data_IF_278157000271
#
_entry.id   IF_278157000271
#
_cell.length_a   1.000
_cell.length_b   1.000
_cell.length_c   1.000
_cell.angle_alpha   90.00
_cell.angle_beta   90.00
_cell.angle_gamma   90.00
#
_symmetry.space_group_name_H-M   'P 1'
#
loop_
_entity.id
_entity.type
_entity.pdbx_description
1 polymer ?
#
# COMPACT_ATOMS: atom_id res chain seq x y z
N UNK A 1 7.82 -33.83 -25.59
CA UNK A 1 6.57 -32.88 -25.48
C UNK A 1 6.99 -32.06 -24.66
N UNK A 2 7.37 -30.34 -24.92
CA UNK A 2 7.84 -29.39 -24.32
C UNK A 2 8.27 -29.78 -22.67
N UNK A 3 9.22 -29.63 -22.37
CA UNK A 3 9.82 -29.23 -21.37
C UNK A 3 10.28 -27.06 -21.45
N UNK A 4 9.53 -26.50 -21.11
CA UNK A 4 9.21 -24.87 -21.19
C UNK A 4 10.77 -24.39 -20.57
N UNK A 5 11.79 -24.32 -21.40
CA UNK A 5 12.98 -23.65 -21.08
C UNK A 5 12.51 -21.90 -20.45
N UNK A 6 12.60 -22.31 -19.04
CA UNK A 6 12.45 -21.17 -18.31
C UNK A 6 14.27 -20.66 -18.72
N UNK A 7 13.92 -19.38 -19.51
CA UNK A 7 15.10 -18.62 -20.03
C UNK A 7 14.91 -17.91 -18.49
N UNK A 8 15.56 -17.82 -17.58
CA UNK A 8 15.85 -16.99 -16.27
C UNK A 8 17.56 -16.37 -16.71
N UNK A 9 17.10 -15.22 -17.63
CA UNK A 9 18.28 -14.49 -18.43
C UNK A 9 18.36 -12.99 -17.47
N UNK A 10 19.48 -13.02 -17.37
CA UNK A 10 20.29 -11.43 -16.80
C UNK A 10 19.48 -11.17 -15.53
N UNK A 11 20.60 -10.73 -13.92
CA UNK A 11 20.01 -10.03 -12.95
C UNK A 11 19.06 -9.17 -13.22
N UNK A 12 17.71 -9.19 -12.83
CA UNK A 12 16.94 -8.20 -12.67
C UNK A 12 16.82 -8.23 -10.99
N UNK A 13 18.04 -6.87 -10.44
CA UNK A 13 18.21 -6.39 -9.35
C UNK A 13 17.07 -6.36 -9.01
N UNK A 14 16.64 -7.02 -7.73
CA UNK A 14 15.42 -6.57 -7.16
C UNK A 14 15.61 -5.87 -5.78
N UNK A 15 14.52 -4.76 -5.81
CA UNK A 15 15.12 -3.97 -4.94
C UNK A 15 13.65 -3.92 -3.59
N UNK A 16 13.85 -3.58 -2.31
CA UNK A 16 12.71 -3.77 -1.64
C UNK A 16 12.39 -2.29 -1.46
N UNK A 17 11.36 -2.09 -1.38
CA UNK A 17 10.45 -0.79 -1.05
C UNK A 17 11.24 -0.03 -0.24
N UNK A 18 11.29 1.68 -0.89
CA UNK A 18 12.44 2.38 0.39
C UNK A 18 11.88 3.08 1.25
N UNK A 19 11.01 3.75 0.76
CA UNK A 19 9.87 4.22 1.74
C UNK A 19 8.11 3.78 1.36
N UNK A 20 7.62 4.11 2.16
CA UNK A 20 6.03 4.34 2.09
C UNK A 20 5.60 5.95 3.00
N UNK A 21 4.75 6.66 2.62
CA UNK A 21 3.72 7.69 2.69
C UNK A 21 2.67 7.79 3.02
N UNK A 22 1.35 7.73 3.83
CA UNK A 22 0.28 7.71 3.97
C UNK A 22 0.17 9.63 3.62
N UNK A 23 -0.20 9.86 3.17
CA UNK A 23 -0.87 11.56 2.79
C UNK A 23 -2.30 11.82 3.54
N UNK A 24 -2.47 12.81 4.43
CA UNK A 24 -3.91 12.93 4.57
C UNK A 24 -3.69 12.29 6.01
N UNK A 25 -3.01 11.77 7.06
CA UNK A 25 -2.69 11.13 7.85
C UNK A 25 -3.21 12.32 8.93
N UNK A 26 -3.76 11.67 9.88
CA UNK A 26 -4.11 12.33 11.12
C UNK A 26 -4.87 13.06 10.74
N UNK A 27 -5.92 13.57 9.72
CA UNK A 27 -7.17 14.20 9.75
C UNK A 27 -8.39 13.89 10.81
N UNK A 28 -8.81 14.50 11.22
CA UNK A 28 -10.47 14.24 12.02
C UNK A 28 -11.38 13.88 10.99
N UNK A 29 -11.79 13.18 11.53
CA UNK A 29 -13.03 12.26 10.35
C UNK A 29 -14.43 12.09 11.12
N UNK A 30 -15.04 12.19 10.29
CA UNK A 30 -16.54 12.68 10.79
C UNK A 30 -16.86 11.29 10.06
N UNK A 31 -17.90 10.38 11.09
CA UNK A 31 -18.59 9.07 10.77
C UNK A 31 -19.32 9.08 9.70
N UNK A 32 -19.76 7.85 8.57
CA UNK A 32 -20.56 8.04 7.29
C UNK A 32 -20.21 9.59 6.44
N UNK A 33 -18.65 9.94 6.40
CA UNK A 33 -18.42 10.73 5.37
C UNK A 33 -17.10 10.33 4.77
N UNK A 34 -17.62 10.04 3.94
CA UNK A 34 -16.55 9.35 2.94
C UNK A 34 -14.92 9.93 2.54
N UNK A 35 -13.82 9.72 2.46
CA UNK A 35 -12.68 10.46 2.22
C UNK A 35 -11.70 9.59 1.41
N UNK A 36 -10.69 10.15 1.00
CA UNK A 36 -9.43 9.62 0.45
C UNK A 36 -8.09 9.85 1.26
N UNK A 37 -7.44 8.55 1.65
CA UNK A 37 -6.16 8.26 1.75
C UNK A 37 -5.10 8.17 0.30
N UNK A 38 -4.44 8.82 -0.03
CA UNK A 38 -3.02 8.01 -0.15
C UNK A 38 -1.74 7.58 0.12
N UNK A 39 -0.93 6.67 -0.77
CA UNK A 39 -0.37 5.73 0.17
C UNK A 39 0.83 5.95 -1.41
N UNK A 40 2.12 6.64 -0.86
CA UNK A 40 2.90 7.23 -1.96
C UNK A 40 4.34 6.22 -1.42
N UNK A 41 4.35 5.05 -2.26
CA UNK A 41 5.94 4.07 -2.58
C UNK A 41 6.73 3.87 -3.27
N UNK A 42 8.02 4.68 -3.00
CA UNK A 42 9.26 4.64 -3.67
C UNK A 42 10.11 3.46 -3.72
N UNK A 43 11.18 3.74 -4.61
CA UNK A 43 11.65 2.53 -4.82
C UNK A 43 11.96 1.18 -4.94
N UNK A 44 10.98 0.93 -4.95
CA UNK A 44 10.31 -1.04 -5.45
C UNK A 44 10.91 -1.45 -6.96
N UNK A 45 11.51 -2.53 -7.19
CA UNK A 45 11.45 -2.63 -8.20
C UNK A 45 11.22 -4.31 -8.46
N UNK A 46 10.68 -5.26 -8.56
CA UNK A 46 9.74 -4.40 -9.54
C UNK A 46 8.64 -3.65 -8.44
N UNK A 47 7.35 -2.85 -9.18
CA UNK A 47 6.73 -2.26 -8.26
C UNK A 47 6.44 -2.75 -7.36
N UNK A 48 6.28 -2.12 -5.99
CA UNK A 48 5.38 -3.05 -4.74
C UNK A 48 3.99 -2.76 -5.01
N UNK A 49 3.21 -3.87 -3.99
CA UNK A 49 2.16 -4.39 -3.90
C UNK A 49 1.32 -3.69 -2.75
N UNK A 50 0.78 -2.40 -3.29
CA UNK A 50 0.31 -1.69 -1.66
C UNK A 50 -1.15 -2.98 -1.33
N UNK A 51 -0.94 -3.24 0.25
CA UNK A 51 -2.26 -3.51 0.75
C UNK A 51 -2.69 -2.25 1.73
N UNK A 52 -4.15 -1.96 1.75
CA UNK A 52 -4.36 -1.20 3.27
C UNK A 52 -5.37 -2.06 4.07
N UNK A 53 -5.02 -2.02 5.20
CA UNK A 53 -5.67 -2.35 6.40
C UNK A 53 -5.81 -1.83 7.74
N UNK A 54 -6.90 -1.71 8.40
CA UNK A 54 -7.91 -1.55 9.19
C UNK A 54 -7.82 -2.63 10.79
N UNK A 55 -6.82 -2.29 11.45
CA UNK A 55 -6.52 -3.35 12.27
C UNK A 55 -6.36 -4.52 11.90
N UNK A 56 -7.22 -5.34 12.05
CA UNK A 56 -6.77 -7.12 11.30
C UNK A 56 -7.51 -6.85 9.95
N UNK A 57 -8.22 -6.06 9.46
CA UNK A 57 -9.14 -5.97 8.36
C UNK A 57 -8.34 -5.51 7.34
N UNK A 58 -8.20 -6.43 6.15
CA UNK A 58 -7.94 -6.17 4.42
C UNK A 58 -8.70 -4.96 4.01
N UNK A 59 -8.77 -3.33 3.41
CA UNK A 59 -9.65 -2.86 2.88
C UNK A 59 -9.74 -3.01 0.86
N UNK A 60 -10.70 -3.46 0.46
CA UNK A 60 -10.18 -3.88 -0.87
C UNK A 60 -10.84 -2.52 -1.61
N UNK A 61 -10.92 -1.41 -1.46
CA UNK A 61 -11.72 -0.13 -2.16
C UNK A 61 -10.27 0.65 -2.38
N UNK A 62 -9.49 0.37 -2.71
CA UNK A 62 -8.46 1.27 -3.26
C UNK A 62 -7.84 0.74 -4.57
N UNK A 63 -7.25 2.32 -5.57
CA UNK A 63 -7.02 2.13 -6.79
C UNK A 63 -5.52 2.16 -6.71
N UNK A 64 -5.06 1.70 -7.26
CA UNK A 64 -3.22 1.38 -7.47
C UNK A 64 -2.26 1.77 -8.83
N UNK A 65 -2.01 2.90 -8.99
CA UNK A 65 -1.22 3.43 -10.41
C UNK A 65 0.18 3.23 -10.22
N UNK A 66 1.15 3.25 -11.19
CA UNK A 66 2.26 3.04 -10.81
C UNK A 66 3.13 4.32 -12.23
N UNK A 67 4.14 5.14 -11.45
CA UNK A 67 4.41 6.17 -11.99
C UNK A 67 5.08 5.48 -13.77
N UNK A 68 5.34 6.36 -14.77
CA UNK A 68 6.04 5.98 -15.94
C UNK A 68 6.90 5.66 -15.76
N UNK A 69 7.99 5.96 -15.03
CA UNK A 69 9.70 5.64 -14.61
C UNK A 69 9.56 4.30 -13.88
N UNK A 70 8.12 3.95 -13.10
CA UNK A 70 7.98 2.72 -12.46
C UNK A 70 8.66 2.84 -11.11
N UNK A 71 9.10 3.80 -10.70
CA UNK A 71 10.15 4.26 -9.40
C UNK A 71 9.21 4.45 -8.53
N UNK A 72 7.73 4.98 -8.56
CA UNK A 72 6.55 5.02 -7.79
C UNK A 72 5.42 4.55 -8.13
N UNK A 73 4.73 3.98 -7.40
CA UNK A 73 3.60 2.97 -7.00
C UNK A 73 2.99 4.03 -5.93
N UNK A 74 1.79 4.09 -6.38
CA UNK A 74 0.71 5.35 -5.52
C UNK A 74 -0.68 4.37 -5.59
N UNK A 75 -1.27 4.08 -4.33
CA UNK A 75 -2.63 3.58 -3.96
C UNK A 75 -3.21 4.22 -3.50
N UNK A 76 -4.65 4.47 -3.71
CA UNK A 76 -5.54 5.67 -3.41
C UNK A 76 -6.84 4.91 -3.00
N UNK A 77 -6.77 4.76 -1.23
CA UNK A 77 -7.87 4.23 -0.73
C UNK A 77 -9.08 5.05 -0.35
N UNK A 78 -10.25 4.66 -1.16
CA UNK A 78 -11.84 5.32 -0.89
C UNK A 78 -12.02 4.93 0.31
N UNK A 79 -12.13 5.51 1.70
CA UNK A 79 -12.66 5.02 3.02
C UNK A 79 -13.93 5.83 3.95
N UNK A 80 -14.99 4.91 4.19
CA UNK A 80 -15.99 5.53 5.07
C UNK A 80 -15.75 5.02 6.36
N UNK A 81 -15.45 6.05 7.15
CA UNK A 81 -15.16 5.54 8.80
C UNK A 81 -16.80 5.15 9.37
N UNK A 82 -16.71 4.08 10.31
CA UNK A 82 -18.09 4.69 11.39
C UNK A 82 -17.13 4.90 12.14
N UNK A 83 -18.21 4.80 13.66
CA UNK A 83 -17.58 5.73 14.80
C UNK A 83 -16.83 4.34 15.71
N UNK A 84 -17.31 3.00 15.40
CA UNK A 84 -16.34 2.29 15.95
C UNK A 84 -14.49 2.09 15.33
N UNK A 85 -14.71 2.63 14.26
CA UNK A 85 -13.33 2.82 13.51
C UNK A 85 -12.45 3.47 14.64
N UNK A 86 -13.17 4.63 15.75
CA UNK A 86 -12.20 5.45 16.20
C UNK A 86 -11.23 4.42 17.51
N UNK A 87 -10.07 5.21 16.91
CA UNK A 87 -8.71 4.29 17.86
C UNK A 87 -8.35 2.94 17.31
N UNK A 88 -9.11 2.88 15.81
CA UNK A 88 -8.37 1.44 15.22
C UNK A 88 -7.20 1.96 14.74
N UNK A 89 -5.99 1.23 14.13
CA UNK A 89 -5.14 1.88 13.55
C UNK A 89 -5.74 1.41 11.77
N UNK A 90 -5.14 2.40 10.72
CA UNK A 90 -5.42 2.63 9.43
C UNK A 90 -3.82 2.87 9.20
N UNK A 91 -3.48 1.66 7.67
CA UNK A 91 -2.12 1.72 7.59
C UNK A 91 -1.91 1.21 6.57
N UNK A 92 -1.04 1.50 5.72
CA UNK A 92 -0.18 1.22 4.05
C UNK A 92 0.55 0.95 3.93
N UNK A 93 0.23 -0.75 3.60
CA UNK A 93 1.89 -1.52 3.61
C UNK A 93 2.41 -2.16 2.15
N UNK A 94 3.41 -1.79 1.99
CA UNK A 94 3.77 -1.95 0.92
C UNK A 94 5.25 -3.11 0.85
N UNK A 95 5.05 -4.22 -0.18
CA UNK A 95 6.03 -5.40 -0.40
C UNK A 95 6.40 -5.28 -1.88
N UNK A 96 7.58 -6.16 -1.94
CA UNK A 96 7.83 -6.36 -3.70
C UNK A 96 7.73 -8.09 -3.63
N UNK A 97 7.23 -8.34 -4.55
CA UNK A 97 6.42 -9.79 -4.69
C UNK A 97 7.72 -10.97 -4.80
N UNK A 98 9.15 -9.99 -5.66
CA UNK A 98 10.30 -10.82 -5.51
C UNK A 98 11.42 -11.01 -4.22
N UNK A 99 10.96 -10.09 -3.26
CA UNK A 99 11.42 -10.29 -2.34
C UNK A 99 11.15 -10.68 -0.73
N UNK A 100 10.81 -11.46 -0.47
CA UNK A 100 10.02 -12.17 0.91
C UNK A 100 10.00 -11.42 1.81
N UNK A 101 9.10 -11.02 2.68
CA UNK A 101 9.79 -10.30 3.67
C UNK A 101 10.14 -9.18 3.47
N UNK A 102 9.98 -8.70 2.47
CA UNK A 102 10.24 -7.03 2.52
C UNK A 102 9.60 -6.17 3.01
N UNK A 103 8.34 -6.37 3.03
CA UNK A 103 7.13 -5.46 4.01
C UNK A 103 7.48 -4.36 4.96
N UNK A 104 7.20 -3.04 4.60
CA UNK A 104 7.62 -1.97 4.98
C UNK A 104 5.68 -1.28 5.00
N UNK A 105 5.88 -0.20 6.19
CA UNK A 105 4.52 0.32 5.92
C UNK A 105 4.08 1.77 6.87
N UNK A 106 3.22 2.69 6.45
CA UNK A 106 3.06 3.58 7.19
C UNK A 106 1.30 3.72 7.30
N UNK A 107 0.90 4.33 8.67
CA UNK A 107 0.03 4.35 9.51
C UNK A 107 -0.36 4.95 10.79
N UNK A 108 -1.76 5.20 11.06
CA UNK A 108 -1.87 6.20 12.09
C UNK A 108 -3.19 5.57 12.92
N UNK A 109 -3.44 5.86 14.00
CA UNK A 109 -4.72 5.77 14.98
C UNK A 109 -5.89 6.64 13.94
N UNK A 110 -6.55 6.29 13.93
CA UNK A 110 -7.87 7.19 13.45
C UNK A 110 -8.78 7.84 14.27
N UNK A 111 -8.52 9.16 14.19
CA UNK A 111 -9.50 10.03 15.22
C UNK A 111 -10.95 9.97 14.62
N UNK A 112 -12.12 9.52 15.04
CA UNK A 112 -13.55 9.62 14.31
C UNK A 112 -14.52 10.14 15.32
N UNK A 113 -15.32 10.94 14.73
CA UNK A 113 -16.24 12.27 15.74
C UNK A 113 -18.20 11.43 14.84
#
# INVERSE_FOLDING_TARGET
MCAAVLIKNLSIFSVRPLSVSVKGKRKRLSAIKTVQFECEVKGSRPPAVISWRKGSYKLKNAVTRVSAQGNVTTSTLTFTPTSDDNGKFLYCQADNPAIPGSAIEDGWKLDVH
#
